data_IF_811152808326
#
_entry.id   IF_811152808326
#
_cell.length_a   1.000
_cell.length_b   1.000
_cell.length_c   1.000
_cell.angle_alpha   90.00
_cell.angle_beta   90.00
_cell.angle_gamma   90.00
#
_symmetry.space_group_name_H-M   'P 1'
#
loop_
_entity.id
_entity.type
_entity.pdbx_description
1 polymer ?
#
# COMPACT_ATOMS: atom_id res chain seq x y z
N UNK A 1 -14.83 -33.18 -10.96
CA UNK A 1 -14.05 -32.39 -12.17
C UNK A 1 -12.90 -33.21 -12.17
N UNK A 2 -12.87 -34.04 -13.17
CA UNK A 2 -11.20 -35.25 -12.92
C UNK A 2 -9.98 -34.52 -13.05
N UNK A 3 -8.97 -35.32 -12.19
CA UNK A 3 -7.69 -34.84 -13.06
C UNK A 3 -7.45 -34.06 -13.86
N UNK A 4 -7.08 -34.72 -14.80
CA UNK A 4 -6.95 -34.42 -16.36
C UNK A 4 -7.67 -32.99 -16.66
N UNK A 5 -8.97 -32.22 -16.50
CA UNK A 5 -9.79 -31.22 -16.64
C UNK A 5 -9.04 -30.34 -15.62
N UNK A 6 -8.85 -30.37 -14.36
CA UNK A 6 -8.00 -29.79 -13.42
C UNK A 6 -6.43 -29.25 -14.04
N UNK A 7 -5.73 -30.27 -14.26
CA UNK A 7 -4.38 -29.96 -15.24
C UNK A 7 -4.30 -29.23 -16.09
N UNK A 8 -5.18 -29.46 -17.54
CA UNK A 8 -5.17 -28.98 -18.46
C UNK A 8 -5.83 -27.30 -18.28
N UNK A 9 -7.17 -27.11 -17.32
CA UNK A 9 -7.15 -25.66 -16.70
C UNK A 9 -6.22 -24.86 -16.51
N UNK A 10 -4.89 -25.82 -15.43
CA UNK A 10 -4.33 -24.96 -14.83
C UNK A 10 -3.17 -24.58 -16.33
N UNK A 11 -3.01 -25.12 -16.84
CA UNK A 11 -1.70 -25.20 -18.33
C UNK A 11 -2.28 -24.27 -19.12
N UNK A 12 -3.73 -23.75 -19.61
CA UNK A 12 -4.28 -23.12 -20.04
C UNK A 12 -3.87 -21.04 -19.48
N UNK A 13 -4.59 -21.48 -17.97
CA UNK A 13 -4.52 -20.56 -17.26
C UNK A 13 -3.30 -19.82 -17.60
N UNK A 14 -1.55 -20.49 -17.26
CA UNK A 14 -0.69 -20.53 -17.59
C UNK A 14 -0.27 -19.96 -18.78
N UNK A 15 -0.73 -20.60 -19.82
CA UNK A 15 -0.08 -20.03 -20.91
C UNK A 15 -0.94 -18.57 -21.25
N UNK A 16 -2.30 -18.43 -20.91
CA UNK A 16 -2.78 -17.08 -21.19
C UNK A 16 -2.07 -16.29 -20.50
N UNK A 17 -1.20 -16.26 -19.26
CA UNK A 17 -0.65 -15.55 -18.44
C UNK A 17 0.51 -15.30 -18.93
N UNK A 18 1.69 -16.01 -19.63
CA UNK A 18 2.94 -15.99 -20.26
C UNK A 18 3.13 -14.53 -21.29
N UNK A 19 2.25 -14.32 -22.31
CA UNK A 19 2.30 -13.12 -22.75
C UNK A 19 2.13 -11.59 -22.10
N UNK A 20 1.37 -12.08 -21.07
CA UNK A 20 1.17 -10.76 -19.74
C UNK A 20 2.64 -10.77 -18.99
N UNK A 21 3.33 -11.48 -18.82
CA UNK A 21 4.51 -11.74 -17.89
C UNK A 21 5.59 -10.85 -19.23
N UNK A 22 5.43 -11.10 -20.64
CA UNK A 22 6.62 -10.78 -21.52
C UNK A 22 6.29 -9.73 -22.05
N UNK A 23 5.54 -9.07 -22.37
CA UNK A 23 5.05 -8.01 -23.12
C UNK A 23 5.41 -6.81 -22.70
N UNK A 24 6.44 -6.67 -23.62
CA UNK A 24 7.02 -4.70 -23.20
C UNK A 24 6.32 -4.08 -23.54
N UNK A 25 5.96 -3.18 -22.73
CA UNK A 25 5.05 -1.98 -22.70
C UNK A 25 5.41 -0.66 -23.54
N UNK A 26 4.56 -0.17 -24.17
CA UNK A 26 5.70 0.92 -25.07
C UNK A 26 5.74 2.19 -23.72
N UNK A 27 6.73 3.20 -23.96
CA UNK A 27 7.26 4.22 -23.02
C UNK A 27 5.99 4.35 -21.95
N UNK A 28 5.96 4.88 -21.10
CA UNK A 28 5.11 4.71 -19.83
C UNK A 28 5.15 6.31 -19.74
N UNK A 29 4.52 7.29 -20.40
CA UNK A 29 4.16 8.62 -20.50
C UNK A 29 3.88 8.62 -18.70
N UNK A 30 5.33 9.09 -18.08
CA UNK A 30 5.05 9.47 -16.96
C UNK A 30 4.60 10.96 -16.71
N UNK A 31 4.08 11.47 -15.88
CA UNK A 31 3.94 12.61 -15.32
C UNK A 31 5.19 13.24 -14.31
N UNK A 32 5.16 14.39 -14.35
CA UNK A 32 6.36 14.43 -13.57
C UNK A 32 5.90 14.43 -12.26
N UNK A 33 6.63 14.29 -11.26
CA UNK A 33 6.58 14.39 -9.65
C UNK A 33 6.18 15.77 -9.48
N UNK A 34 5.44 15.68 -8.77
CA UNK A 34 4.84 17.55 -8.08
C UNK A 34 6.10 17.56 -7.18
N UNK A 35 6.54 18.72 -7.54
CA UNK A 35 8.01 18.72 -6.89
C UNK A 35 7.28 19.17 -5.40
N UNK A 36 8.06 18.54 -4.66
CA UNK A 36 7.70 18.76 -3.09
C UNK A 36 8.08 20.71 -2.79
N UNK A 37 7.39 21.78 -2.01
CA UNK A 37 7.75 22.44 -1.95
C UNK A 37 9.07 22.38 -0.94
N UNK A 38 10.32 23.18 -1.68
CA UNK A 38 11.43 23.85 -0.70
C UNK A 38 11.22 23.88 0.31
N UNK A 39 11.59 23.26 1.29
CA UNK A 39 11.86 23.46 2.62
C UNK A 39 12.84 24.24 2.85
N UNK A 40 12.59 25.49 3.58
CA UNK A 40 13.43 26.84 3.95
C UNK A 40 13.75 25.81 5.56
N UNK A 41 15.46 25.58 5.20
CA UNK A 41 16.17 25.28 6.34
C UNK A 41 17.12 24.37 6.72
N UNK A 42 17.49 24.12 7.70
CA UNK A 42 17.96 22.10 7.81
C UNK A 42 16.88 21.43 8.22
N UNK A 43 17.38 19.97 7.79
CA UNK A 43 16.55 19.25 7.66
C UNK A 43 16.28 18.40 9.68
N UNK A 44 15.06 18.54 9.79
CA UNK A 44 14.69 18.91 10.91
C UNK A 44 14.51 16.75 11.18
N UNK A 45 15.22 16.85 12.27
CA UNK A 45 15.17 15.17 13.11
C UNK A 45 14.17 15.28 14.19
N UNK A 46 12.98 14.63 14.31
CA UNK A 46 12.44 14.34 15.71
C UNK A 46 12.02 12.82 15.97
N UNK A 47 12.12 12.10 16.94
CA UNK A 47 11.91 11.05 17.54
C UNK A 47 10.63 11.13 18.39
N UNK A 48 9.48 10.16 18.54
CA UNK A 48 8.75 10.29 19.45
C UNK A 48 8.42 8.28 19.56
N UNK A 49 7.74 7.92 20.63
CA UNK A 49 7.16 6.82 20.77
C UNK A 49 5.69 6.94 20.63
N UNK A 50 5.13 6.25 19.83
CA UNK A 50 3.27 5.93 19.27
C UNK A 50 3.23 4.81 19.91
N UNK A 51 2.29 4.47 20.78
CA UNK A 51 1.77 3.22 21.58
C UNK A 51 2.98 2.44 22.77
N UNK A 52 3.41 3.44 24.03
CA UNK A 52 4.30 3.18 24.71
C UNK A 52 3.20 1.69 25.67
N UNK A 53 2.63 1.41 25.19
CA UNK A 53 1.50 0.41 25.78
C UNK A 53 1.03 -0.57 25.55
N UNK A 54 2.01 -1.20 24.80
CA UNK A 54 1.84 -2.62 23.99
C UNK A 54 2.14 -3.80 24.24
N UNK A 55 2.19 -4.13 25.46
CA UNK A 55 2.56 -5.47 26.34
C UNK A 55 2.29 -6.37 25.46
N UNK A 56 3.29 -7.33 25.22
CA UNK A 56 2.94 -9.03 24.12
C UNK A 56 2.27 -8.19 23.01
N UNK A 57 2.66 -7.49 22.28
CA UNK A 57 1.95 -7.52 20.43
C UNK A 57 2.90 -6.74 20.22
N UNK A 58 3.17 -7.13 18.30
CA UNK A 58 4.14 -6.52 17.64
C UNK A 58 3.47 -5.51 17.42
N UNK A 59 4.69 -4.22 16.77
CA UNK A 59 4.15 -3.85 15.64
C UNK A 59 4.65 -3.36 14.66
N UNK A 60 4.09 -3.12 13.14
CA UNK A 60 5.42 -3.50 11.73
C UNK A 60 4.47 -2.92 10.83
N UNK A 61 5.46 -2.64 10.06
CA UNK A 61 4.80 -1.45 8.29
C UNK A 61 4.12 -0.31 9.06
N UNK A 62 5.21 0.56 9.68
CA UNK A 62 4.79 1.79 9.64
C UNK A 62 4.37 2.94 9.11
N UNK A 63 3.45 4.17 8.96
CA UNK A 63 3.39 4.59 7.82
C UNK A 63 3.09 5.89 7.60
N UNK A 64 3.45 7.22 7.70
CA UNK A 64 2.94 8.56 7.87
C UNK A 64 2.90 9.42 7.03
N UNK A 65 1.36 9.81 7.40
CA UNK A 65 1.26 10.75 6.11
C UNK A 65 0.82 12.17 6.62
N UNK A 66 1.56 13.58 6.04
CA UNK A 66 0.89 14.57 6.93
C UNK A 66 -0.75 14.99 6.67
N UNK A 67 -1.33 15.75 7.57
CA UNK A 67 -2.59 16.21 7.70
C UNK A 67 -2.58 17.81 7.74
N UNK A 68 -3.78 18.17 7.79
CA UNK A 68 -3.95 19.71 7.57
C UNK A 68 -3.35 20.44 8.65
N UNK A 69 -2.90 21.59 8.57
CA UNK A 69 -2.52 22.14 9.70
C UNK A 69 -1.63 21.95 10.25
N UNK A 70 -0.58 20.74 9.57
CA UNK A 70 0.84 20.16 10.34
C UNK A 70 0.80 19.57 10.81
N UNK A 71 -0.50 18.76 11.33
CA UNK A 71 -0.63 17.43 11.88
C UNK A 71 -0.19 16.25 11.10
N UNK A 72 -0.31 15.13 11.71
CA UNK A 72 0.38 13.96 10.80
C UNK A 72 -0.65 12.65 11.44
N UNK A 73 -0.73 11.63 10.55
CA UNK A 73 -1.50 10.43 10.80
C UNK A 73 0.36 9.16 10.92
N UNK A 74 -0.09 8.27 11.84
CA UNK A 74 0.70 7.29 11.52
C UNK A 74 -0.07 6.03 11.28
N UNK A 75 -0.12 4.64 10.34
CA UNK A 75 -0.31 3.65 10.78
C UNK A 75 0.73 2.45 10.93
N UNK A 76 -0.14 2.03 11.23
CA UNK A 76 0.17 0.31 11.28
C UNK A 76 0.02 -0.36 11.65
N UNK A 77 0.14 -2.20 11.51
CA UNK A 77 -0.71 -2.99 11.90
C UNK A 77 0.07 -3.36 13.16
N UNK A 78 -0.70 -4.16 14.13
CA UNK A 78 -0.33 -4.67 15.33
C UNK A 78 -1.50 -5.70 15.77
N UNK A 79 -0.23 -6.94 16.02
CA UNK A 79 -1.18 -8.16 17.17
C UNK A 79 -0.50 -9.11 17.68
N UNK A 80 -0.72 -10.41 18.44
CA UNK A 80 0.24 -11.20 18.45
C UNK A 80 1.21 -11.44 17.87
N UNK A 81 1.16 -12.07 16.73
CA UNK A 81 2.43 -11.96 15.96
C UNK A 81 2.24 -11.65 14.23
N UNK A 82 3.55 -11.97 13.18
CA UNK A 82 3.24 -11.30 12.07
C UNK A 82 1.92 -11.89 11.41
N UNK A 83 0.79 -11.71 10.89
CA UNK A 83 -0.06 -12.45 10.32
C UNK A 83 -0.66 -13.34 10.89
N UNK A 84 -1.03 -12.67 12.02
CA UNK A 84 -2.09 -13.51 13.31
C UNK A 84 -3.47 -12.95 12.76
N UNK A 85 -4.14 -13.72 13.28
CA UNK A 85 -6.05 -13.65 13.06
C UNK A 85 -6.35 -11.72 13.67
N UNK A 86 -5.89 -11.73 15.02
CA UNK A 86 -5.99 -10.59 15.58
C UNK A 86 -5.63 -9.69 15.01
N UNK A 87 -4.23 -9.72 14.33
CA UNK A 87 -4.10 -8.73 13.55
C UNK A 87 -5.06 -7.77 12.86
N UNK A 88 -4.52 -6.21 13.53
CA UNK A 88 -5.53 -5.31 13.17
C UNK A 88 -4.65 -3.74 12.47
N UNK A 89 -5.26 -2.79 12.01
CA UNK A 89 -4.49 -1.68 11.56
C UNK A 89 -4.81 -0.57 12.34
N UNK A 90 -4.03 -0.06 12.80
CA UNK A 90 -4.22 1.20 14.04
C UNK A 90 -3.81 2.25 12.94
N UNK A 91 -4.45 3.41 13.91
CA UNK A 91 -3.67 5.21 13.11
C UNK A 91 -3.60 5.69 14.64
N UNK A 92 -2.70 6.55 14.75
CA UNK A 92 -2.82 7.43 15.87
C UNK A 92 -2.49 9.06 15.04
N UNK A 93 -3.10 10.36 15.65
CA UNK A 93 -2.71 11.23 15.00
C UNK A 93 -1.54 12.12 15.84
N UNK A 94 -0.89 13.16 15.20
CA UNK A 94 0.20 13.96 16.27
C UNK A 94 -0.66 15.48 16.10
N UNK A 95 -0.79 15.61 17.38
CA UNK A 95 -1.72 17.19 17.70
C UNK A 95 -0.57 18.00 17.18
N UNK A 96 -0.64 18.69 16.36
CA UNK A 96 0.85 19.67 16.39
C UNK A 96 0.91 20.75 17.11
N UNK A 97 -0.12 21.66 17.99
CA UNK A 97 -0.07 22.30 18.91
C UNK A 97 0.71 21.60 20.21
N UNK A 98 0.58 20.65 20.67
CA UNK A 98 1.14 20.28 21.79
C UNK A 98 2.41 18.86 21.37
N UNK A 99 2.35 18.56 20.12
CA UNK A 99 3.62 17.80 19.69
C UNK A 99 3.02 16.07 20.11
N UNK A 100 1.80 15.81 20.72
CA UNK A 100 1.67 14.58 21.39
C UNK A 100 0.76 13.65 20.18
N UNK A 101 1.11 12.67 20.22
CA UNK A 101 0.32 11.49 19.90
C UNK A 101 -0.97 10.95 20.10
N UNK A 102 -1.91 10.42 20.00
CA UNK A 102 -3.31 10.58 19.71
C UNK A 102 -2.75 8.73 20.92
N UNK A 103 -3.86 8.46 22.02
CA UNK A 103 -3.88 6.83 22.29
C UNK A 103 -4.22 6.64 20.60
N UNK A 104 -3.56 4.96 20.10
CA UNK A 104 -3.57 4.34 18.91
C UNK A 104 -5.44 3.85 19.08
N UNK A 105 -5.97 4.05 17.66
CA UNK A 105 -7.57 3.20 17.45
C UNK A 105 -7.13 2.51 16.44
N UNK A 106 -7.89 1.34 16.81
CA UNK A 106 -8.46 0.64 15.70
C UNK A 106 -9.27 0.94 14.28
N UNK A 107 -8.80 1.02 13.46
CA UNK A 107 -9.52 1.49 12.46
C UNK A 107 -9.84 0.51 11.01
N UNK A 108 -8.91 -0.49 11.11
CA UNK A 108 -9.27 -1.80 10.37
C UNK A 108 -8.93 -2.87 10.72
N UNK A 109 -9.73 -3.73 10.28
CA UNK A 109 -9.86 -5.44 11.11
C UNK A 109 -10.06 -6.25 10.06
N UNK A 110 -9.83 -7.75 9.94
CA UNK A 110 -10.33 -8.43 9.24
C UNK A 110 -11.86 -8.79 8.98
N UNK A 111 -13.01 -7.77 9.83
CA UNK A 111 -14.20 -8.18 10.16
C UNK A 111 -14.38 -6.90 9.41
N UNK A 112 -14.32 -6.05 9.64
CA UNK A 112 -14.40 -5.01 8.74
C UNK A 112 -14.31 -4.87 7.08
N UNK A 113 -12.56 -5.45 6.83
CA UNK A 113 -12.19 -5.55 5.59
C UNK A 113 -13.33 -6.24 4.94
N UNK A 114 -13.92 -7.67 5.51
CA UNK A 114 -14.41 -8.74 4.70
C UNK A 114 -16.09 -8.02 4.40
N UNK A 115 -16.65 -7.40 5.31
CA UNK A 115 -17.67 -6.77 5.18
C UNK A 115 -17.60 -5.92 4.24
N UNK A 116 -16.46 -4.37 3.64
CA UNK A 116 -16.15 -4.11 3.13
C UNK A 116 -16.21 -4.45 1.56
N UNK A 117 -15.29 -5.49 1.37
CA UNK A 117 -15.04 -5.79 0.28
C UNK A 117 -16.13 -7.04 -0.30
N UNK A 118 -17.06 -7.15 0.23
CA UNK A 118 -17.89 -8.42 0.15
C UNK A 118 -17.27 -9.89 -0.57
N UNK A 119 -16.17 -10.23 0.62
CA UNK A 119 -15.51 -11.54 0.73
C UNK A 119 -14.73 -11.61 2.22
N UNK A 120 -14.39 -13.03 2.01
CA UNK A 120 -14.02 -13.65 3.10
C UNK A 120 -12.52 -13.23 3.16
N UNK A 121 -11.85 -12.24 4.79
CA UNK A 121 -10.58 -11.80 4.74
C UNK A 121 -10.35 -12.17 6.35
N UNK A 122 -9.56 -13.37 6.27
CA UNK A 122 -8.55 -13.88 7.37
C UNK A 122 -7.63 -13.34 7.81
N UNK A 123 -6.75 -12.08 7.39
CA UNK A 123 -5.78 -11.64 8.32
C UNK A 123 -5.76 -9.95 7.11
N UNK A 124 -5.63 -8.56 8.20
CA UNK A 124 -5.10 -7.78 7.15
C UNK A 124 -3.60 -7.59 7.63
N UNK A 125 -2.72 -6.98 7.07
CA UNK A 125 -2.04 -6.59 7.37
C UNK A 125 -0.79 -5.12 6.40
N UNK A 126 0.10 -5.35 6.09
CA UNK A 126 0.81 -3.87 5.74
C UNK A 126 -0.04 -2.84 5.00
N UNK A 127 0.01 -1.13 5.73
CA UNK A 127 -1.06 -0.23 5.27
C UNK A 127 0.12 0.89 5.40
N UNK A 128 -0.85 1.57 4.09
CA UNK A 128 0.09 2.66 3.92
C UNK A 128 -0.20 3.71 3.20
N UNK A 129 0.02 4.66 4.09
CA UNK A 129 -0.62 6.03 4.14
C UNK A 129 -0.74 7.39 2.89
N UNK A 130 -1.41 7.96 2.20
CA UNK A 130 -0.97 8.60 1.39
C UNK A 130 -2.10 9.93 1.50
N UNK A 131 -1.76 11.20 1.71
CA UNK A 131 -2.09 12.40 2.00
C UNK A 131 -2.56 13.19 0.73
N UNK A 132 -3.88 13.63 0.38
CA UNK A 132 -3.74 14.73 -0.95
C UNK A 132 -3.70 16.28 -0.53
N UNK A 133 -3.27 17.39 -1.46
CA UNK A 133 -3.22 18.29 -1.42
C UNK A 133 -4.79 19.20 -0.65
N UNK A 134 -5.85 18.07 -1.16
CA UNK A 134 -7.34 18.68 -0.50
C UNK A 134 -7.93 18.16 0.68
N UNK A 135 -6.94 17.57 1.87
CA UNK A 135 -7.44 16.56 2.91
C UNK A 135 -7.81 15.71 2.46
N UNK A 136 -7.91 14.74 1.42
CA UNK A 136 -8.61 13.20 1.26
C UNK A 136 -7.41 12.55 2.22
N UNK A 137 -7.50 11.64 2.99
CA UNK A 137 -6.32 10.96 3.07
C UNK A 137 -6.64 8.95 3.17
N UNK A 138 -5.80 8.51 2.10
CA UNK A 138 -5.87 7.59 1.27
C UNK A 138 -5.37 6.58 2.37
N UNK A 139 -5.77 5.20 2.72
CA UNK A 139 -5.13 3.96 3.08
C UNK A 139 -5.23 2.92 1.99
N UNK A 140 -4.19 2.53 1.44
CA UNK A 140 -4.03 1.11 1.43
C UNK A 140 -3.38 0.00 1.45
N UNK A 141 -4.07 -1.13 1.86
CA UNK A 141 -3.65 -1.90 2.84
C UNK A 141 -3.49 -3.65 2.00
N UNK A 142 -2.82 -4.39 2.73
CA UNK A 142 -3.30 -5.92 2.51
C UNK A 142 -3.88 -6.79 3.18
N UNK A 143 -5.24 -7.79 2.19
CA UNK A 143 -5.45 -8.54 2.62
C UNK A 143 -5.56 -9.87 2.28
N UNK A 144 -5.23 -10.62 3.31
CA UNK A 144 -5.13 -12.26 2.83
C UNK A 144 -6.19 -12.79 3.16
N UNK A 145 -7.10 -14.11 1.96
CA UNK A 145 -7.93 -14.60 2.47
C UNK A 145 -7.33 -15.95 2.72
N UNK A 146 -6.20 -16.59 2.35
CA UNK A 146 -6.03 -18.23 2.11
C UNK A 146 -4.26 -17.60 2.24
N UNK A 147 -3.24 -18.85 2.87
CA UNK A 147 -1.95 -19.09 2.91
C UNK A 147 -1.43 -17.77 3.86
N UNK A 148 -0.26 -17.47 3.18
CA UNK A 148 0.68 -16.02 3.52
C UNK A 148 0.68 -15.26 2.77
N UNK A 149 1.76 -14.29 2.23
CA UNK A 149 2.09 -12.82 1.61
C UNK A 149 1.85 -13.53 0.66
N UNK A 150 2.57 -14.43 -0.07
CA UNK A 150 2.12 -14.54 -1.47
C UNK A 150 0.91 -14.73 -1.93
N UNK A 151 -0.13 -14.96 -1.11
CA UNK A 151 -1.77 -14.19 -1.33
C UNK A 151 -2.69 -13.08 -0.93
N UNK A 152 -1.78 -12.41 -0.74
CA UNK A 152 -2.04 -10.75 -0.34
C UNK A 152 -2.69 -10.22 -1.49
N UNK A 153 -3.49 -9.61 -1.20
CA UNK A 153 -3.88 -8.39 -2.59
C UNK A 153 -4.12 -7.35 -1.70
N UNK A 154 -4.01 -5.90 -2.65
CA UNK A 154 -4.16 -4.89 -1.87
C UNK A 154 -5.47 -4.52 -2.28
N UNK A 155 -5.94 -3.38 -1.27
CA UNK A 155 -7.26 -2.85 -0.86
C UNK A 155 -6.94 -1.61 -0.61
N UNK A 156 -7.81 -0.77 -1.05
CA UNK A 156 -8.08 0.44 -0.40
C UNK A 156 -9.25 1.47 0.14
N UNK A 157 -9.09 2.10 0.90
CA UNK A 157 -9.83 3.25 1.41
C UNK A 157 -9.75 4.40 1.90
N UNK A 158 -10.48 5.25 1.64
CA UNK A 158 -10.25 7.20 1.95
C UNK A 158 -11.04 7.53 2.83
N UNK A 159 -10.67 8.42 3.43
CA UNK A 159 -11.28 9.65 4.60
C UNK A 159 -10.92 10.56 4.49
N UNK A 160 -12.22 11.50 4.16
CA UNK A 160 -12.47 13.41 4.65
C UNK A 160 -12.68 13.91 5.55
N UNK A 161 -11.99 13.43 6.66
CA UNK A 161 -11.68 13.87 8.06
C UNK A 161 -10.72 13.58 8.66
N UNK A 162 -9.81 13.08 8.00
CA UNK A 162 -8.15 13.16 8.40
C UNK A 162 -7.51 11.52 8.81
N UNK A 163 -8.98 10.82 8.41
CA UNK A 163 -8.94 9.00 9.15
C UNK A 163 -9.89 8.93 10.31
N UNK A 164 -10.65 9.93 11.03
CA UNK A 164 -11.13 9.55 11.64
C UNK A 164 -12.86 8.85 11.56
N UNK A 165 -12.90 8.88 10.45
CA UNK A 165 -13.91 7.58 9.65
C UNK A 165 -13.12 7.35 8.12
N UNK A 166 -13.97 6.55 7.33
CA UNK A 166 -13.59 5.14 6.73
C UNK A 166 -14.79 5.31 5.49
N UNK A 167 -14.51 5.55 3.98
CA UNK A 167 -15.47 4.82 3.21
C UNK A 167 -15.02 3.31 3.12
N UNK A 168 -16.37 2.84 2.56
CA UNK A 168 -16.14 1.29 2.18
C UNK A 168 -14.99 1.15 1.02
N UNK A 169 -14.36 0.03 1.84
CA UNK A 169 -12.97 -0.28 0.89
C UNK A 169 -13.23 -0.90 -0.40
N UNK A 170 -12.02 -1.02 -1.41
CA UNK A 170 -12.32 -1.32 -2.69
C UNK A 170 -10.75 -2.30 -2.63
N UNK A 171 -11.54 -3.41 -4.10
CA UNK A 171 -10.59 -4.15 -4.30
C UNK A 171 -9.23 -2.94 -5.41
N UNK A 172 -7.83 -3.29 -5.29
CA UNK A 172 -6.98 -2.83 -6.02
C UNK A 172 -6.44 -3.70 -7.02
N UNK A 173 -7.13 -4.04 -8.06
CA UNK A 173 -6.48 -5.41 -9.22
C UNK A 173 -5.68 -5.61 -9.63
N UNK A 174 -3.83 -5.57 -9.20
CA UNK A 174 -2.89 -5.74 -9.82
C UNK A 174 -2.47 -7.02 -10.21
N UNK A 175 -3.13 -7.71 -10.32
CA UNK A 175 -3.10 -8.96 -11.03
C UNK A 175 -4.07 -9.52 -11.83
N UNK A 176 -3.84 -10.44 -12.79
CA UNK A 176 -4.92 -11.09 -13.60
C UNK A 176 -5.61 -11.92 -13.19
N UNK A 177 -6.85 -12.42 -13.01
CA UNK A 177 -8.05 -13.04 -12.17
C UNK A 177 -8.43 -12.68 -11.20
N UNK A 178 -6.99 -13.63 -10.34
CA UNK A 178 -7.36 -13.46 -8.26
C UNK A 178 -6.77 -12.60 -8.14
N UNK A 179 -5.93 -11.62 -8.71
CA UNK A 179 -5.27 -10.07 -7.87
C UNK A 179 -4.90 -11.05 -6.77
N UNK A 180 -3.79 -11.79 -6.78
CA UNK A 180 -3.11 -12.48 -5.60
C UNK A 180 -1.83 -11.78 -5.44
N UNK A 181 -0.47 -12.17 -4.72
CA UNK A 181 0.58 -11.56 -4.62
C UNK A 181 1.19 -10.29 -4.71
N UNK A 182 0.13 -9.35 -4.34
CA UNK A 182 0.93 -8.26 -4.46
C UNK A 182 0.73 -7.65 -3.09
N UNK A 183 1.05 -6.69 -2.90
CA UNK A 183 1.60 -6.13 -1.23
C UNK A 183 2.01 -4.80 -1.45
N UNK A 184 2.07 -4.09 -0.57
CA UNK A 184 2.33 -2.43 -0.49
C UNK A 184 3.22 -2.52 0.51
N UNK A 185 4.12 -1.27 0.85
CA UNK A 185 4.86 -1.02 2.21
C UNK A 185 4.83 0.45 2.15
N UNK A 186 5.86 0.94 1.17
CA UNK A 186 6.36 2.45 1.62
C UNK A 186 5.62 3.77 0.51
N UNK A 187 6.05 4.55 1.00
CA UNK A 187 4.92 5.64 1.11
C UNK A 187 4.58 6.10 -0.97
N UNK A 188 3.61 6.06 -1.30
CA UNK A 188 3.31 6.79 -2.64
C UNK A 188 3.99 8.31 -2.97
N UNK A 189 4.17 8.31 -4.16
CA UNK A 189 4.56 10.01 -4.52
C UNK A 189 3.56 10.58 -5.16
N UNK A 190 3.08 12.02 -5.04
CA UNK A 190 2.56 12.63 -5.88
C UNK A 190 2.98 12.99 -7.32
N UNK A 191 1.97 12.74 -8.38
CA UNK A 191 2.51 13.52 -9.62
C UNK A 191 1.73 14.64 -9.90
N UNK A 192 2.64 15.53 -10.58
CA UNK A 192 2.08 17.07 -11.45
C UNK A 192 0.39 16.57 -11.89
N UNK A 193 0.14 15.86 -12.56
CA UNK A 193 -0.92 15.69 -12.81
C UNK A 193 -2.54 15.12 -11.41
N UNK A 194 -1.82 14.70 -9.91
CA UNK A 194 -2.64 14.90 -9.18
C UNK A 194 -2.46 13.33 -9.00
N UNK A 195 -2.40 12.43 -9.72
CA UNK A 195 -1.96 10.84 -9.56
C UNK A 195 -0.99 10.66 -8.54
N UNK A 196 -1.13 9.24 -8.10
CA UNK A 196 0.05 8.72 -7.19
C UNK A 196 0.70 7.60 -7.68
N UNK A 197 2.09 7.55 -7.70
CA UNK A 197 2.74 6.43 -8.29
C UNK A 197 3.25 5.67 -6.58
N UNK A 198 2.46 4.76 -6.32
CA UNK A 198 2.05 3.77 -5.88
C UNK A 198 3.37 2.81 -6.11
N UNK A 199 4.55 2.35 -5.11
CA UNK A 199 5.38 0.93 -4.68
C UNK A 199 4.80 0.38 -4.42
N UNK A 200 4.67 -1.14 -5.36
CA UNK A 200 4.06 -2.26 -4.61
C UNK A 200 4.96 -3.46 -5.35
N UNK A 201 4.55 -4.65 -4.70
CA UNK A 201 5.47 -5.40 -5.18
C UNK A 201 5.03 -6.98 -5.33
N UNK A 202 5.41 -8.23 -6.09
CA UNK A 202 4.41 -9.25 -6.34
C UNK A 202 5.74 -10.33 -5.35
N UNK A 203 5.24 -11.23 -4.32
CA UNK A 203 5.41 -11.96 -3.07
C UNK A 203 5.54 -13.71 -4.20
N UNK A 204 5.03 -13.95 -5.45
CA UNK A 204 4.76 -15.74 -5.53
C UNK A 204 5.85 -16.02 -6.58
N UNK A 205 6.60 -16.91 -6.63
CA UNK A 205 7.32 -17.30 -7.17
C UNK A 205 8.44 -16.91 -7.67
N UNK A 206 8.52 -15.57 -8.73
CA UNK A 206 9.35 -14.73 -9.02
C UNK A 206 9.06 -13.43 -8.34
N UNK A 207 9.93 -12.91 -7.23
CA UNK A 207 9.62 -11.63 -7.00
C UNK A 207 10.09 -9.97 -6.96
N UNK A 208 9.68 -9.40 -7.67
CA UNK A 208 9.57 -8.29 -8.10
C UNK A 208 9.16 -6.86 -7.78
N UNK A 209 9.12 -5.40 -8.05
CA UNK A 209 8.62 -4.74 -7.63
C UNK A 209 7.74 -3.84 -8.87
N UNK A 210 7.01 -3.62 -8.74
CA UNK A 210 5.77 -2.64 -9.96
C UNK A 210 5.44 -1.13 -9.00
N UNK A 211 5.14 -0.60 -9.64
CA UNK A 211 5.14 0.88 -9.86
C UNK A 211 2.90 0.78 -10.23
N UNK A 212 2.37 1.14 -9.87
CA UNK A 212 1.19 1.77 -9.90
C UNK A 212 0.53 3.21 -9.79
N UNK A 213 0.78 4.04 -10.98
CA UNK A 213 -0.01 4.93 -11.04
C UNK A 213 -1.77 5.16 -10.79
N UNK A 214 -1.94 5.57 -9.77
CA UNK A 214 -3.47 5.42 -9.07
C UNK A 214 -3.78 7.31 -9.83
N UNK A 215 -5.54 7.48 -10.07
CA UNK A 215 -5.56 8.47 -10.50
C UNK A 215 -7.06 7.93 -9.33
N UNK A 216 -7.40 9.73 -8.54
CA UNK A 216 -7.78 9.61 -7.47
C UNK A 216 -9.06 10.06 -7.33
N UNK A 217 -9.37 10.75 -8.87
CA UNK A 217 -10.43 11.11 -8.93
C UNK A 217 -11.34 9.94 -10.30
N UNK A 218 -10.87 9.51 -10.63
CA UNK A 218 -11.44 8.25 -11.30
C UNK A 218 -11.38 6.95 -10.64
N UNK A 219 -10.50 7.15 -9.66
CA UNK A 219 -10.00 5.53 -9.31
C UNK A 219 -9.23 4.33 -10.48
N UNK A 220 -8.91 4.85 -11.61
CA UNK A 220 -8.28 4.29 -12.49
C UNK A 220 -6.66 3.88 -11.98
N UNK A 221 -6.21 3.03 -12.39
CA UNK A 221 -4.70 2.36 -11.96
C UNK A 221 -4.25 1.61 -13.53
N UNK A 222 -3.19 2.00 -13.76
CA UNK A 222 -2.14 1.54 -14.49
C UNK A 222 -1.12 1.51 -13.43
N UNK A 223 -0.53 -0.16 -13.91
CA UNK A 223 0.71 -0.93 -13.36
C UNK A 223 1.52 -1.20 -13.97
N UNK A 224 3.22 -1.06 -13.50
CA UNK A 224 4.04 -1.51 -14.56
C UNK A 224 5.23 -2.18 -14.10
N UNK A 225 6.13 -2.88 -14.23
CA UNK A 225 7.42 -3.62 -13.51
C UNK A 225 8.61 -3.02 -13.53
N UNK A 226 9.48 -2.53 -11.93
CA UNK A 226 10.11 -1.59 -12.15
C UNK A 226 11.53 -2.43 -12.45
N UNK A 227 11.83 -3.81 -12.02
CA UNK A 227 13.18 -4.30 -12.35
C UNK A 227 12.59 -5.33 -13.48
N UNK A 228 13.98 -5.58 -14.58
CA UNK A 228 13.69 -6.98 -14.76
C UNK A 228 14.19 -8.06 -14.71
N UNK A 229 15.36 -7.62 -13.62
CA UNK A 229 16.29 -8.82 -12.76
C UNK A 229 16.05 -8.56 -11.43
N UNK A 230 16.45 -9.79 -10.60
CA UNK A 230 16.85 -9.80 -9.54
C UNK A 230 15.51 -10.42 -8.37
N UNK A 231 15.62 -10.35 -7.35
CA UNK A 231 14.59 -10.66 -6.11
C UNK A 231 14.27 -9.09 -5.84
N UNK A 232 13.92 -8.55 -5.87
CA UNK A 232 13.11 -7.06 -5.58
C UNK A 232 12.03 -6.63 -4.92
N UNK A 233 12.00 -6.56 -3.78
CA UNK A 233 10.69 -5.90 -2.92
C UNK A 233 10.76 -4.77 -1.82
N UNK A 234 9.79 -4.69 -1.62
CA UNK A 234 9.57 -3.59 -1.10
C UNK A 234 9.95 -2.21 -1.79
N UNK A 235 9.65 -1.64 -2.85
CA UNK A 235 10.35 -0.77 -3.43
C UNK A 235 10.35 0.56 -2.68
N UNK A 236 10.85 1.47 -2.33
CA UNK A 236 11.18 2.87 -2.19
C UNK A 236 11.28 4.08 -3.31
N UNK A 237 10.27 4.80 -3.77
CA UNK A 237 10.48 5.42 -4.63
C UNK A 237 11.17 7.33 -4.11
N UNK A 238 11.64 7.77 -4.52
CA UNK A 238 12.51 8.55 -4.01
C UNK A 238 12.51 9.94 -5.40
N UNK A 239 12.27 11.08 -5.10
CA UNK A 239 12.32 12.16 -6.03
C UNK A 239 13.72 12.62 -6.18
N UNK A 240 14.20 12.90 -7.07
CA UNK A 240 16.05 13.29 -7.31
C UNK A 240 15.87 14.45 -8.10
N UNK A 241 17.14 14.74 -8.46
CA UNK A 241 16.93 16.36 -9.36
C UNK A 241 16.92 16.10 -10.59
N UNK A 242 15.76 17.64 -11.42
CA UNK A 242 15.24 17.77 -12.39
C UNK A 242 14.19 16.59 -12.29
N UNK A 243 13.61 16.05 -11.58
CA UNK A 243 12.08 15.20 -11.25
C UNK A 243 12.52 14.12 -11.40
N UNK A 244 13.88 13.84 -11.66
CA UNK A 244 14.02 12.02 -11.55
C UNK A 244 13.29 10.87 -10.64
N UNK A 245 12.86 10.00 -10.80
CA UNK A 245 12.43 8.77 -9.54
C UNK A 245 13.24 7.71 -9.38
N UNK A 246 13.83 7.49 -8.70
CA UNK A 246 14.87 6.92 -8.30
C UNK A 246 14.20 5.51 -7.26
N UNK A 247 13.64 4.08 -7.62
CA UNK A 247 13.70 3.14 -7.22
C UNK A 247 14.83 2.89 -6.04
N UNK A 248 14.60 2.37 -5.02
CA UNK A 248 15.54 1.39 -3.88
C UNK A 248 15.20 0.27 -3.64
N UNK A 249 15.59 -0.96 -3.80
CA UNK A 249 15.16 -2.26 -3.63
C UNK A 249 15.47 -2.67 -2.66
N UNK A 250 14.47 -3.70 -1.76
CA UNK A 250 15.38 -4.57 -0.88
C UNK A 250 15.52 -5.85 -1.41
#
# INVERSE_FOLDING_TARGET
MSTKVRITLLALALALYAPALLADRPEWPMPRVRAALPGSGNPLYKEAFINPASDGTMSHVASLAPLERGGMAAAWYSGSREGARDVSIYLSWLNPDTGLWSKPRKVMDRAKASRDLGRYVKKVGNAMLHSEPNGKLWMFYSTMAVGGWSMSRVSYTSSLDGGLTWERSKPLHLGPALNLTNNVKNRPVTLDDGSFLIPAYHELARKFSVAVRFDPDTERYEKRRMSQSGRNIQPAIVEGPGGTLTALFR
#
